data_IF_780298746509
#
_entry.id   IF_780298746509
#
_cell.length_a   1.000
_cell.length_b   1.000
_cell.length_c   1.000
_cell.angle_alpha   90.00
_cell.angle_beta   90.00
_cell.angle_gamma   90.00
#
_symmetry.space_group_name_H-M   'P 1'
#
loop_
_entity.id
_entity.type
_entity.pdbx_description
1 polymer ?
#
# COMPACT_ATOMS: atom_id res chain seq x y z
N UNK A 1 38.50 -43.59 74.31
CA UNK A 1 37.05 -43.31 73.18
C UNK A 1 38.22 -43.09 72.25
N UNK A 2 37.86 -43.93 70.80
CA UNK A 2 37.68 -43.85 69.44
C UNK A 2 36.87 -42.57 68.50
N UNK A 3 37.84 -43.10 67.74
CA UNK A 3 37.85 -42.09 67.09
C UNK A 3 36.31 -41.54 65.86
N UNK A 4 36.62 -39.88 65.25
CA UNK A 4 35.59 -39.62 64.78
C UNK A 4 36.25 -39.17 63.01
N UNK A 5 35.91 -39.71 61.88
CA UNK A 5 36.13 -39.14 60.67
C UNK A 5 35.04 -38.30 60.69
N UNK A 6 35.82 -37.05 59.99
CA UNK A 6 34.19 -36.20 59.20
C UNK A 6 34.91 -36.39 57.52
N UNK A 7 33.60 -36.57 56.80
CA UNK A 7 33.33 -36.66 55.54
C UNK A 7 33.28 -35.29 55.13
N UNK A 8 34.12 -35.12 53.98
CA UNK A 8 34.08 -34.04 53.11
C UNK A 8 32.84 -33.75 51.92
N UNK A 9 31.42 -33.12 52.57
CA UNK A 9 30.05 -33.14 52.04
C UNK A 9 30.58 -31.88 50.68
N UNK A 10 30.43 -32.53 49.19
CA UNK A 10 30.36 -31.69 48.21
C UNK A 10 29.51 -30.27 48.62
N UNK A 11 29.62 -28.97 47.95
CA UNK A 11 28.81 -28.08 47.96
C UNK A 11 28.17 -27.89 45.99
N UNK A 12 27.21 -28.90 46.25
CA UNK A 12 26.93 -28.61 44.62
C UNK A 12 26.38 -26.62 44.58
N UNK A 13 27.24 -25.84 43.88
CA UNK A 13 27.14 -24.83 42.98
C UNK A 13 25.97 -25.07 41.52
N UNK A 14 24.78 -24.68 42.04
CA UNK A 14 23.81 -24.90 41.13
C UNK A 14 23.74 -23.20 40.43
N UNK A 15 24.35 -22.97 39.43
CA UNK A 15 25.07 -21.89 38.62
C UNK A 15 23.11 -21.02 37.91
N UNK A 16 21.90 -20.38 38.70
CA UNK A 16 21.30 -19.67 37.79
C UNK A 16 21.91 -19.01 36.41
N UNK A 17 21.72 -19.45 35.31
CA UNK A 17 21.78 -18.83 34.04
C UNK A 17 21.33 -17.86 34.71
N UNK A 18 21.98 -16.59 34.32
CA UNK A 18 20.98 -15.34 34.41
C UNK A 18 20.66 -15.24 32.61
N UNK A 19 19.29 -15.01 32.68
CA UNK A 19 18.82 -15.11 31.52
C UNK A 19 18.86 -13.36 30.82
N UNK A 20 19.16 -13.43 29.96
CA UNK A 20 19.40 -11.48 29.68
C UNK A 20 18.13 -11.25 28.88
N UNK A 21 17.08 -9.96 29.73
CA UNK A 21 16.17 -9.79 29.12
C UNK A 21 16.42 -8.81 28.27
N UNK A 22 15.92 -9.14 27.04
CA UNK A 22 15.55 -7.85 26.02
C UNK A 22 14.10 -7.04 26.19
N UNK A 23 14.51 -5.27 26.09
CA UNK A 23 13.83 -4.25 26.38
C UNK A 23 14.24 -3.62 25.01
N UNK A 24 13.68 -3.50 24.08
CA UNK A 24 13.74 -2.58 22.93
C UNK A 24 13.12 -1.72 23.27
N UNK A 25 13.60 -0.52 23.85
CA UNK A 25 12.92 0.59 24.16
C UNK A 25 11.82 1.21 25.47
N UNK A 26 11.70 1.59 26.24
CA UNK A 26 11.25 2.43 27.39
C UNK A 26 10.17 1.73 27.59
N UNK A 27 9.38 1.01 27.48
CA UNK A 27 7.95 0.81 27.59
C UNK A 27 7.64 -0.61 27.76
N UNK A 28 6.46 -0.95 28.61
CA UNK A 28 6.10 -2.45 28.67
C UNK A 28 5.43 -3.01 27.71
N UNK A 29 5.15 -2.53 26.58
CA UNK A 29 4.61 -2.47 25.36
C UNK A 29 5.50 -2.80 23.93
N UNK A 30 4.97 -3.22 23.36
CA UNK A 30 5.78 -3.21 21.77
C UNK A 30 4.31 -2.72 20.95
N UNK A 31 4.21 -1.39 20.71
CA UNK A 31 3.21 -0.93 20.28
C UNK A 31 3.29 -0.61 18.19
N UNK A 32 2.11 -1.88 18.13
CA UNK A 32 2.05 -1.40 16.38
C UNK A 32 0.43 -0.65 15.43
N UNK A 33 1.27 0.02 14.85
CA UNK A 33 0.06 1.17 14.38
C UNK A 33 -0.53 0.47 13.37
N UNK A 34 -1.58 0.00 12.72
CA UNK A 34 -2.57 0.32 11.51
C UNK A 34 -3.17 1.35 11.12
N UNK A 35 -3.51 1.65 10.28
CA UNK A 35 -4.38 2.53 9.43
C UNK A 35 -5.31 2.04 8.43
N UNK A 36 -6.60 2.76 8.87
CA UNK A 36 -7.51 1.88 8.35
C UNK A 36 -7.72 2.03 6.84
N UNK A 37 -7.72 1.43 6.10
CA UNK A 37 -8.38 1.94 4.39
C UNK A 37 -10.01 1.77 4.79
N UNK A 38 -10.59 1.37 5.78
CA UNK A 38 -11.88 0.97 5.57
C UNK A 38 -12.39 1.46 6.71
N UNK A 39 -13.24 0.47 7.36
CA UNK A 39 -14.14 0.55 8.78
C UNK A 39 -12.65 0.79 10.09
N UNK A 40 -12.43 1.43 10.93
CA UNK A 40 -11.86 1.30 11.96
C UNK A 40 -11.68 -0.11 12.86
N UNK A 41 -13.07 -0.02 12.83
CA UNK A 41 -13.37 -1.47 13.46
C UNK A 41 -13.52 -3.06 12.98
N UNK A 42 -13.70 -2.51 11.78
CA UNK A 42 -13.23 -4.10 11.12
C UNK A 42 -11.94 -4.73 10.67
N UNK A 43 -11.11 -3.64 10.64
CA UNK A 43 -9.76 -3.56 10.46
C UNK A 43 -9.25 -3.78 12.40
N UNK A 44 -9.57 -3.15 13.14
CA UNK A 44 -8.71 -3.64 14.18
C UNK A 44 -9.34 -4.88 14.78
N UNK A 45 -10.34 -5.50 14.46
CA UNK A 45 -11.28 -7.11 14.82
C UNK A 45 -9.96 -7.90 13.59
N UNK A 46 -10.29 -7.63 12.70
CA UNK A 46 -9.58 -8.36 11.75
C UNK A 46 -7.74 -8.47 12.07
N UNK A 47 -7.63 -7.43 12.63
CA UNK A 47 -5.92 -7.74 13.11
C UNK A 47 -5.38 -8.35 14.31
N UNK A 48 -6.70 -8.00 14.90
CA UNK A 48 -6.33 -8.63 16.56
C UNK A 48 -5.41 -9.82 16.95
N UNK A 49 -5.96 -10.53 16.13
CA UNK A 49 -5.22 -11.66 16.37
C UNK A 49 -3.83 -11.94 16.07
N UNK A 50 -3.30 -10.91 15.59
CA UNK A 50 -1.48 -10.83 15.86
C UNK A 50 -0.68 -10.21 16.57
N UNK A 51 -1.85 -9.43 17.80
CA UNK A 51 -1.07 -9.38 18.76
C UNK A 51 -0.77 -10.61 19.56
N UNK A 52 -1.20 -11.82 19.92
CA UNK A 52 -0.79 -12.85 20.47
C UNK A 52 0.38 -13.64 19.36
N UNK A 53 0.14 -13.79 18.67
CA UNK A 53 0.46 -14.36 17.31
C UNK A 53 2.22 -13.94 17.04
N UNK A 54 2.40 -12.40 17.05
CA UNK A 54 3.33 -12.28 16.84
C UNK A 54 4.64 -11.66 18.11
N UNK A 55 3.35 -12.02 18.94
CA UNK A 55 4.55 -12.10 20.40
C UNK A 55 5.15 -13.47 21.03
N UNK A 56 4.15 -14.34 19.98
CA UNK A 56 4.60 -15.43 20.35
C UNK A 56 6.08 -16.19 19.04
N UNK A 57 5.85 -15.50 18.06
CA UNK A 57 7.00 -15.81 17.20
C UNK A 57 7.99 -14.84 18.00
N UNK A 58 7.95 -13.80 18.15
CA UNK A 58 9.29 -13.09 18.87
C UNK A 58 9.35 -13.67 20.44
N UNK A 59 9.10 -14.10 21.22
CA UNK A 59 9.51 -15.20 22.38
C UNK A 59 9.85 -16.29 22.28
N UNK A 60 9.80 -16.90 20.72
CA UNK A 60 10.35 -18.55 20.59
C UNK A 60 11.89 -18.15 19.71
N UNK A 61 11.87 -17.03 19.31
CA UNK A 61 13.11 -16.33 18.39
C UNK A 61 14.27 -16.17 19.39
N UNK A 62 13.78 -15.24 20.64
CA UNK A 62 14.06 -15.02 21.91
C UNK A 62 14.82 -15.92 22.65
N UNK A 63 13.84 -17.01 22.86
CA UNK A 63 14.51 -18.39 23.73
C UNK A 63 15.37 -18.81 22.59
N UNK A 64 15.15 -19.21 21.30
CA UNK A 64 16.51 -19.80 20.50
C UNK A 64 17.75 -18.94 20.66
N UNK A 65 17.76 -17.58 21.29
CA UNK A 65 19.24 -16.89 21.40
C UNK A 65 19.68 -16.87 22.75
N UNK A 66 18.40 -17.84 23.55
CA UNK A 66 19.05 -17.69 25.03
C UNK A 66 18.77 -16.35 26.03
N UNK A 67 17.49 -15.43 24.89
CA UNK A 67 17.35 -14.68 25.28
C UNK A 67 15.44 -14.67 26.09
N UNK A 68 14.96 -13.45 26.35
CA UNK A 68 13.62 -13.85 26.56
C UNK A 68 13.19 -12.37 25.95
N UNK A 69 12.26 -12.23 25.09
CA UNK A 69 10.74 -11.20 24.75
C UNK A 69 9.86 -11.18 25.63
N UNK A 70 9.82 -9.78 26.84
CA UNK A 70 8.58 -9.53 27.60
C UNK A 70 7.79 -8.74 27.34
N UNK A 71 7.88 -8.13 26.46
CA UNK A 71 6.95 -7.39 25.81
C UNK A 71 5.48 -7.80 25.58
N UNK A 72 4.45 -7.10 25.97
CA UNK A 72 3.31 -6.78 25.54
C UNK A 72 3.16 -6.20 24.02
N UNK A 73 2.60 -7.34 23.14
CA UNK A 73 1.93 -6.51 21.88
C UNK A 73 0.85 -5.96 21.69
N UNK A 74 0.91 -4.71 20.61
CA UNK A 74 -0.50 -3.79 20.95
C UNK A 74 -0.69 -3.12 19.62
N UNK A 75 -1.95 -3.60 19.13
CA UNK A 75 -2.29 -2.74 18.27
C UNK A 75 -3.06 -1.97 18.17
N UNK A 76 -3.40 -0.57 17.30
CA UNK A 76 -3.60 0.10 17.66
C UNK A 76 -3.91 1.00 16.43
N UNK A 77 -5.24 1.53 15.65
CA UNK A 77 -5.44 2.58 14.79
C UNK A 77 -4.92 3.76 14.85
N UNK A 78 -4.44 4.45 13.88
CA UNK A 78 -4.37 5.60 13.21
C UNK A 78 -5.56 6.31 12.43
N UNK A 79 -6.14 8.10 12.80
CA UNK A 79 -6.38 8.47 12.04
C UNK A 79 -6.40 8.74 10.42
N UNK A 80 -5.00 8.84 10.21
CA UNK A 80 -4.57 9.19 9.10
C UNK A 80 -2.79 8.41 8.63
N UNK A 81 -2.51 8.46 7.78
CA UNK A 81 -1.46 8.20 7.37
C UNK A 81 -0.22 9.03 7.67
N UNK A 82 -0.43 10.55 7.96
CA UNK A 82 0.59 11.66 8.62
C UNK A 82 0.59 11.18 10.08
N UNK A 83 -0.55 11.14 10.80
CA UNK A 83 -0.42 10.77 11.86
C UNK A 83 0.28 9.87 12.41
N UNK A 84 -0.15 8.63 11.84
CA UNK A 84 0.44 7.43 11.76
C UNK A 84 2.60 7.33 11.73
N UNK A 85 2.98 7.95 10.58
CA UNK A 85 4.21 8.44 10.18
C UNK A 85 4.73 9.38 11.22
N UNK A 86 4.13 10.00 11.48
CA UNK A 86 4.33 11.43 13.01
C UNK A 86 5.19 10.48 14.08
N UNK A 87 4.03 9.82 14.43
CA UNK A 87 3.95 8.85 15.72
C UNK A 87 5.19 8.01 16.00
N UNK A 88 5.21 7.65 14.77
CA UNK A 88 6.37 6.44 14.62
C UNK A 88 7.76 6.83 14.97
N UNK A 89 7.96 8.35 13.91
CA UNK A 89 9.08 8.97 13.79
C UNK A 89 9.54 9.81 14.78
N UNK A 90 8.26 9.87 15.93
CA UNK A 90 8.39 10.67 17.57
C UNK A 90 9.00 9.51 18.24
N UNK A 91 8.93 8.45 18.16
CA UNK A 91 9.06 7.05 18.97
C UNK A 91 8.12 7.14 19.94
N UNK A 92 6.95 6.91 19.47
CA UNK A 92 5.62 7.01 20.04
C UNK A 92 5.01 5.43 19.91
N UNK A 93 5.74 4.78 18.58
CA UNK A 93 5.45 3.22 18.44
C UNK A 93 6.56 2.65 18.13
N UNK A 94 6.64 1.29 18.09
CA UNK A 94 7.43 0.47 17.50
C UNK A 94 7.44 0.11 15.77
N UNK A 95 5.98 0.07 15.39
CA UNK A 95 6.17 -0.70 14.10
C UNK A 95 4.95 0.29 13.58
N UNK A 96 4.78 0.71 12.51
CA UNK A 96 3.74 0.64 11.54
C UNK A 96 3.81 0.74 9.99
N UNK A 97 2.61 0.01 9.42
CA UNK A 97 2.13 -0.18 8.51
C UNK A 97 1.64 1.06 7.58
N UNK A 98 3.10 1.35 6.84
CA UNK A 98 2.91 2.86 5.97
C UNK A 98 3.31 2.68 4.55
N UNK A 99 2.40 3.61 3.39
CA UNK A 99 3.05 3.57 2.37
C UNK A 99 4.38 4.25 2.26
N UNK A 100 5.29 4.11 1.18
CA UNK A 100 6.29 4.26 0.78
C UNK A 100 6.75 6.50 1.21
N UNK A 101 5.20 7.06 0.52
CA UNK A 101 5.68 8.56 0.31
C UNK A 101 5.24 8.54 1.96
N UNK A 102 4.58 8.00 3.11
CA UNK A 102 4.44 8.34 3.95
C UNK A 102 6.21 8.48 5.18
N UNK A 103 6.61 7.15 4.82
CA UNK A 103 8.21 6.73 5.01
C UNK A 103 8.61 7.67 5.10
N UNK A 104 8.58 8.23 3.52
CA UNK A 104 10.02 8.93 2.66
C UNK A 104 9.90 10.26 3.43
N UNK A 105 8.47 10.91 3.95
CA UNK A 105 8.40 12.35 4.48
C UNK A 105 9.06 11.94 5.89
N UNK A 106 8.96 11.01 6.36
CA UNK A 106 9.37 11.25 8.11
C UNK A 106 10.23 10.17 8.95
N UNK A 107 11.39 9.60 7.56
CA UNK A 107 12.42 8.92 7.91
C UNK A 107 13.87 9.25 8.25
N UNK A 108 13.26 10.76 8.21
CA UNK A 108 14.40 11.84 8.88
C UNK A 108 15.82 12.38 8.08
N UNK A 109 16.86 12.29 8.72
CA UNK A 109 18.03 12.84 8.29
C UNK A 109 18.98 11.55 7.51
N UNK A 110 19.63 11.57 6.34
CA UNK A 110 20.44 10.34 6.03
C UNK A 110 21.64 10.17 7.39
N UNK A 111 22.12 9.04 7.62
CA UNK A 111 23.01 9.22 8.24
C UNK A 111 24.38 8.41 7.43
N UNK A 112 25.84 8.68 8.34
CA UNK A 112 27.20 8.33 6.99
C UNK A 112 27.05 6.53 6.69
N UNK A 113 26.38 5.70 7.28
CA UNK A 113 25.68 4.61 7.05
C UNK A 113 24.57 4.27 5.54
N UNK A 114 24.19 5.79 5.43
CA UNK A 114 23.76 5.54 3.87
C UNK A 114 22.27 5.31 4.70
N UNK A 115 21.85 5.10 5.82
CA UNK A 115 20.18 4.76 6.00
C UNK A 115 19.80 6.29 7.09
N UNK A 116 18.33 6.29 7.54
CA UNK A 116 17.87 7.42 7.93
C UNK A 116 17.73 7.29 9.06
N UNK A 117 17.94 8.36 10.10
CA UNK A 117 17.77 8.76 11.95
C UNK A 117 16.81 8.26 12.69
N UNK A 118 15.45 8.41 12.10
CA UNK A 118 13.97 8.01 12.71
C UNK A 118 13.63 7.10 12.48
N UNK A 119 13.32 6.62 11.15
CA UNK A 119 12.44 5.49 10.55
C UNK A 119 13.55 4.33 9.96
N UNK A 120 13.36 2.75 9.84
CA UNK A 120 13.65 1.97 9.04
C UNK A 120 12.65 1.30 8.66
N UNK A 121 13.29 0.65 7.33
CA UNK A 121 11.80 -0.27 6.62
C UNK A 121 12.34 -1.77 7.19
N UNK A 122 11.51 -2.45 7.85
CA UNK A 122 11.94 -3.83 8.24
C UNK A 122 11.49 -4.75 7.29
N UNK A 123 10.24 -4.77 6.42
CA UNK A 123 9.64 -5.68 5.14
C UNK A 123 8.83 -4.27 3.89
N UNK A 124 9.19 -4.93 2.98
CA UNK A 124 7.96 -4.29 2.35
C UNK A 124 7.17 -5.46 1.72
N UNK A 125 5.66 -5.07 1.38
CA UNK A 125 4.72 -6.03 0.88
C UNK A 125 4.91 -6.52 0.24
N UNK A 126 4.22 -7.43 -0.66
CA UNK A 126 3.50 -7.66 -2.09
C UNK A 126 2.16 -7.84 -2.36
N UNK A 127 1.66 -8.25 -2.72
CA UNK A 127 0.52 -8.37 -3.49
C UNK A 127 0.34 -9.79 -5.11
N UNK A 128 -0.97 -10.66 -4.79
CA UNK A 128 -1.33 -10.91 -6.39
C UNK A 128 -0.73 -10.09 -7.67
N UNK A 129 -0.59 -10.24 -8.43
CA UNK A 129 0.46 -10.03 -9.63
C UNK A 129 -1.48 -9.65 -10.50
N UNK A 130 -1.17 -8.54 -11.56
CA UNK A 130 -2.03 -8.61 -12.85
C UNK A 130 -1.80 -8.73 -14.22
N UNK A 131 -2.30 -9.62 -14.84
CA UNK A 131 -1.51 -10.32 -15.97
C UNK A 131 -1.51 -8.78 -16.90
N UNK A 132 -2.70 -7.98 -16.83
CA UNK A 132 -2.33 -6.66 -17.57
C UNK A 132 -1.07 -5.81 -17.68
N UNK A 133 -0.31 -5.89 -16.02
CA UNK A 133 1.00 -5.19 -15.81
C UNK A 133 2.29 -5.96 -15.81
N UNK A 134 2.10 -7.26 -16.52
CA UNK A 134 3.51 -8.01 -16.79
C UNK A 134 4.50 -7.65 -17.50
N UNK A 135 3.96 -6.64 -18.48
CA UNK A 135 4.63 -6.06 -19.65
C UNK A 135 4.93 -4.67 -19.65
N UNK A 136 4.50 -4.47 -17.99
CA UNK A 136 4.46 -2.93 -17.99
C UNK A 136 5.64 -1.93 -17.75
N UNK A 137 5.93 -1.02 -18.47
CA UNK A 137 6.89 -0.19 -17.77
C UNK A 137 7.07 -0.14 -16.43
N UNK A 138 7.92 -0.67 -16.10
CA UNK A 138 8.58 -0.51 -14.30
C UNK A 138 9.19 1.02 -14.17
N UNK A 139 8.60 2.43 -14.78
CA UNK A 139 8.56 3.75 -14.40
C UNK A 139 7.53 4.36 -14.84
N UNK A 140 7.88 5.43 -15.54
CA UNK A 140 6.60 6.41 -15.82
C UNK A 140 6.34 5.37 -16.95
N UNK A 141 5.08 6.05 -17.04
CA UNK A 141 4.21 5.70 -18.26
C UNK A 141 4.24 6.62 -19.02
N UNK A 142 4.07 6.98 -20.42
CA UNK A 142 3.59 7.38 -21.68
C UNK A 142 2.53 7.34 -21.94
N UNK A 143 1.70 8.77 -22.36
CA UNK A 143 0.53 8.29 -23.05
C UNK A 143 0.05 6.94 -23.93
N UNK A 144 0.73 6.71 -25.07
CA UNK A 144 0.98 5.48 -25.63
C UNK A 144 0.61 4.24 -24.90
N UNK A 145 1.66 4.15 -23.49
CA UNK A 145 1.61 3.04 -22.58
C UNK A 145 0.02 3.46 -22.03
N UNK A 146 -0.57 4.12 -21.46
CA UNK A 146 -1.81 4.48 -20.33
C UNK A 146 -2.87 4.39 -21.44
N UNK A 147 -2.97 4.48 -23.10
CA UNK A 147 -3.82 3.95 -23.94
C UNK A 147 -3.98 2.43 -23.88
N UNK A 148 -2.33 1.65 -24.40
CA UNK A 148 -2.15 0.41 -24.54
C UNK A 148 -3.05 -0.21 -23.89
N UNK A 149 -2.02 -0.46 -21.94
CA UNK A 149 -3.16 -1.28 -21.09
C UNK A 149 -4.47 -0.52 -20.67
N UNK A 150 -4.95 0.51 -20.80
CA UNK A 150 -6.12 0.65 -20.39
C UNK A 150 -7.38 -0.20 -21.39
N UNK A 151 -6.62 -0.58 -22.92
CA UNK A 151 -7.29 -0.87 -23.99
C UNK A 151 -7.22 -3.05 -23.55
N UNK A 152 -6.13 -3.07 -23.61
CA UNK A 152 -5.82 -4.49 -23.13
C UNK A 152 -6.55 -5.25 -21.70
N UNK A 153 -6.57 -4.30 -20.76
CA UNK A 153 -7.47 -4.13 -19.46
C UNK A 153 -9.08 -4.79 -19.87
N UNK A 154 -9.43 -3.36 -20.71
CA UNK A 154 -11.10 -3.50 -21.47
C UNK A 154 -11.05 -4.62 -22.29
N UNK A 155 -10.45 -5.10 -22.94
CA UNK A 155 -10.16 -6.14 -23.61
C UNK A 155 -10.62 -7.66 -22.93
N UNK A 156 -9.71 -8.13 -22.56
CA UNK A 156 -9.33 -8.90 -21.06
C UNK A 156 -10.83 -9.28 -20.64
N UNK A 157 -11.47 -7.96 -20.01
CA UNK A 157 -12.98 -7.95 -19.32
C UNK A 157 -14.01 -7.62 -19.93
N UNK A 158 -13.64 -7.96 -21.69
CA UNK A 158 -15.21 -7.72 -22.31
C UNK A 158 -16.27 -8.83 -21.85
N UNK A 159 -17.06 -8.62 -21.03
CA UNK A 159 -18.29 -9.40 -20.44
C UNK A 159 -19.48 -8.86 -21.14
N UNK A 160 -20.03 -9.73 -22.27
CA UNK A 160 -21.00 -9.95 -23.08
C UNK A 160 -22.33 -9.75 -22.10
N UNK A 161 -23.49 -8.58 -22.84
CA UNK A 161 -24.54 -8.83 -21.75
C UNK A 161 -25.43 -10.09 -21.43
N UNK A 162 -25.42 -11.18 -22.57
CA UNK A 162 -26.19 -12.71 -22.01
C UNK A 162 -25.49 -13.65 -21.05
N UNK A 163 -23.92 -13.06 -20.91
CA UNK A 163 -22.84 -14.58 -19.97
C UNK A 163 -23.16 -14.31 -18.58
N UNK A 164 -23.87 -15.51 -17.76
CA UNK A 164 -23.98 -15.78 -16.64
C UNK A 164 -22.45 -15.57 -15.91
N UNK A 165 -21.97 -14.91 -15.36
CA UNK A 165 -20.31 -14.80 -14.57
C UNK A 165 -20.76 -14.20 -13.67
N UNK A 166 -19.78 -15.15 -12.42
CA UNK A 166 -19.82 -14.60 -10.70
C UNK A 166 -18.56 -13.84 -10.91
N UNK A 167 -18.44 -12.88 -9.95
CA UNK A 167 -17.76 -11.62 -9.38
C UNK A 167 -15.80 -12.43 -9.68
N UNK A 168 -15.83 -13.34 -8.99
CA UNK A 168 -14.66 -14.47 -8.95
C UNK A 168 -14.29 -15.07 -10.15
N UNK A 169 -15.18 -15.00 -11.10
CA UNK A 169 -14.86 -15.75 -12.66
C UNK A 169 -14.06 -14.61 -13.25
N UNK A 170 -14.40 -13.22 -13.11
CA UNK A 170 -14.19 -12.15 -13.54
C UNK A 170 -13.15 -11.87 -13.04
N UNK A 171 -12.62 -11.84 -11.88
CA UNK A 171 -11.86 -11.66 -11.25
C UNK A 171 -10.33 -12.92 -11.84
N UNK A 172 -10.90 -13.75 -12.14
CA UNK A 172 -9.54 -14.89 -12.66
C UNK A 172 -8.94 -14.37 -14.08
N UNK A 173 -9.79 -13.46 -14.70
CA UNK A 173 -9.65 -12.75 -15.72
C UNK A 173 -8.22 -11.95 -15.95
N UNK A 174 -8.05 -11.58 -14.93
CA UNK A 174 -6.85 -10.40 -14.74
C UNK A 174 -6.32 -10.58 -13.29
N UNK A 175 -6.51 -11.03 -12.16
CA UNK A 175 -5.38 -11.69 -11.34
C UNK A 175 -4.96 -12.89 -11.75
N UNK A 176 -3.73 -12.46 -11.24
CA UNK A 176 -2.37 -13.72 -11.17
C UNK A 176 -2.21 -14.33 -10.09
N UNK A 177 -2.52 -15.20 -9.61
CA UNK A 177 -2.57 -15.87 -7.96
C UNK A 177 -1.16 -16.48 -8.05
N UNK A 178 -0.42 -16.55 -8.94
CA UNK A 178 0.76 -17.57 -9.42
C UNK A 178 2.22 -16.87 -9.62
N UNK A 179 1.60 -15.58 -9.70
CA UNK A 179 3.06 -14.21 -9.05
C UNK A 179 2.87 -13.24 -8.25
N UNK A 180 3.67 -12.79 -7.78
CA UNK A 180 3.94 -11.76 -6.68
C UNK A 180 4.27 -10.21 -6.88
N UNK A 181 3.96 -9.35 -6.83
CA UNK A 181 3.72 -8.12 -7.60
C UNK A 181 4.35 -6.96 -6.05
N UNK A 182 5.61 -6.66 -6.06
CA UNK A 182 6.06 -5.83 -5.09
C UNK A 182 5.72 -4.20 -4.97
N UNK A 183 4.88 -4.03 -6.21
CA UNK A 183 4.30 -2.41 -6.67
C UNK A 183 2.44 -2.88 -7.35
N UNK A 184 2.26 -1.59 -6.94
CA UNK A 184 0.75 -1.55 -7.49
C UNK A 184 0.37 -0.24 -8.00
N UNK A 185 -0.75 0.38 -8.83
CA UNK A 185 -0.99 1.82 -9.92
C UNK A 185 -2.34 1.43 -9.21
N UNK A 186 -2.64 3.32 -9.76
CA UNK A 186 -3.98 3.64 -10.01
C UNK A 186 -4.40 3.13 -11.19
N UNK A 187 -5.76 2.63 -11.41
CA UNK A 187 -6.27 2.55 -12.30
C UNK A 187 -7.73 4.03 -12.39
N UNK A 188 -7.63 4.54 -13.75
CA UNK A 188 -8.89 5.89 -14.23
C UNK A 188 -9.89 4.46 -14.74
N UNK A 189 -11.14 4.70 -13.90
CA UNK A 189 -12.41 3.95 -14.00
C UNK A 189 -13.39 5.28 -14.72
N UNK A 190 -14.25 4.72 -15.83
CA UNK A 190 -14.85 5.70 -16.74
C UNK A 190 -16.08 4.78 -16.44
N UNK A 191 -18.06 5.38 -16.24
CA UNK A 191 -18.70 5.00 -16.67
C UNK A 191 -18.55 4.84 -18.44
N UNK A 192 -19.68 3.86 -18.57
CA UNK A 192 -19.81 3.88 -20.05
C UNK A 192 -20.47 4.15 -21.04
N UNK A 193 -21.64 5.09 -20.32
CA UNK A 193 -22.16 5.95 -20.86
C UNK A 193 -21.55 7.68 -20.84
N UNK A 194 -20.86 7.94 -20.07
CA UNK A 194 -19.58 9.27 -20.78
C UNK A 194 -19.38 8.90 -21.94
N UNK A 195 -18.32 7.65 -22.48
CA UNK A 195 -17.72 7.69 -23.14
C UNK A 195 -18.46 7.54 -24.49
N UNK A 196 -19.56 6.86 -24.83
CA UNK A 196 -20.17 6.87 -25.41
C UNK A 196 -21.40 7.84 -25.54
N UNK A 197 -21.48 8.90 -24.53
CA UNK A 197 -22.46 10.24 -24.89
C UNK A 197 -21.06 11.52 -25.41
N UNK A 198 -19.92 11.11 -25.43
CA UNK A 198 -19.08 11.90 -25.66
C UNK A 198 -18.16 11.17 -27.00
N UNK A 199 -18.55 10.27 -27.87
CA UNK A 199 -18.05 9.96 -28.84
C UNK A 199 -16.69 9.35 -28.76
N UNK A 200 -16.49 8.73 -27.76
CA UNK A 200 -14.90 8.35 -27.64
C UNK A 200 -15.06 6.69 -27.70
N UNK A 201 -13.95 6.49 -28.30
CA UNK A 201 -13.92 5.13 -28.80
C UNK A 201 -12.19 4.71 -28.60
N UNK A 202 -11.75 4.35 -27.10
CA UNK A 202 -10.45 4.52 -26.92
C UNK A 202 -9.52 3.23 -28.14
N UNK A 203 -9.84 2.40 -28.27
CA UNK A 203 -9.51 1.17 -29.26
C UNK A 203 -9.24 1.78 -30.75
N UNK A 204 -9.91 3.41 -31.36
CA UNK A 204 -9.85 3.69 -32.40
C UNK A 204 -8.64 4.87 -32.67
N UNK A 205 -8.31 5.05 -30.94
CA UNK A 205 -6.90 6.18 -30.88
C UNK A 205 -5.41 5.66 -30.99
N UNK A 206 -5.30 6.38 -32.01
CA UNK A 206 -3.61 6.09 -32.24
C UNK A 206 -2.43 6.62 -32.20
N UNK A 207 -3.04 7.74 -31.83
CA UNK A 207 -2.03 9.42 -31.25
C UNK A 207 -2.20 9.82 -30.01
N UNK A 208 -1.24 10.47 -29.26
CA UNK A 208 -1.22 11.00 -27.91
C UNK A 208 -1.95 12.21 -27.80
N UNK A 209 -2.04 13.10 -29.13
CA UNK A 209 -2.94 14.37 -29.09
C UNK A 209 -4.13 14.12 -28.82
N UNK A 210 -4.84 12.94 -29.82
CA UNK A 210 -6.19 12.49 -29.68
C UNK A 210 -6.63 11.52 -28.04
N UNK A 211 -5.56 11.29 -27.89
CA UNK A 211 -5.75 10.67 -26.11
C UNK A 211 -5.97 11.75 -25.12
N UNK A 212 -5.25 13.04 -25.29
CA UNK A 212 -5.17 13.38 -24.51
C UNK A 212 -6.66 14.59 -24.37
N UNK A 213 -7.17 14.61 -26.02
CA UNK A 213 -8.15 15.58 -26.08
C UNK A 213 -9.16 14.34 -25.55
N UNK A 214 -9.31 13.37 -25.45
CA UNK A 214 -10.36 12.35 -25.06
C UNK A 214 -10.49 12.44 -24.08
N UNK A 215 -9.37 12.70 -22.91
CA UNK A 215 -9.24 12.35 -21.34
C UNK A 215 -9.87 13.75 -21.19
N UNK A 216 -9.44 14.99 -21.83
CA UNK A 216 -9.89 16.43 -21.04
C UNK A 216 -11.08 16.58 -21.84
N UNK A 217 -12.08 15.62 -22.74
CA UNK A 217 -13.47 16.28 -22.79
C UNK A 217 -13.90 14.91 -21.61
N UNK A 218 -13.34 14.20 -21.38
CA UNK A 218 -14.14 12.67 -20.51
C UNK A 218 -14.01 13.89 -18.72
N UNK A 219 -12.88 14.19 -18.49
CA UNK A 219 -12.46 14.58 -17.46
C UNK A 219 -13.66 16.23 -16.88
N UNK A 220 -12.41 17.02 -17.85
CA UNK A 220 -12.76 18.33 -17.94
C UNK A 220 -14.20 19.38 -18.78
N UNK A 221 -15.12 18.66 -19.02
CA UNK A 221 -15.14 19.00 -20.75
C UNK A 221 -15.50 20.52 -20.89
N UNK A 222 -15.63 21.45 -20.14
CA UNK A 222 -16.25 22.90 -19.93
C UNK A 222 -15.04 23.51 -20.47
N UNK A 223 -13.54 23.02 -20.40
CA UNK A 223 -12.54 23.95 -20.16
C UNK A 223 -12.25 23.86 -21.99
N UNK A 224 -12.01 24.96 -22.31
CA UNK A 224 -10.95 25.00 -23.44
C UNK A 224 -9.72 25.37 -23.99
N UNK A 225 -8.35 25.05 -24.21
CA UNK A 225 -7.05 25.61 -23.89
C UNK A 225 -6.78 25.20 -22.35
N UNK A 226 -5.99 25.82 -21.88
CA UNK A 226 -5.83 26.19 -20.34
C UNK A 226 -6.80 26.99 -19.63
N UNK A 227 -7.88 27.21 -19.92
CA UNK A 227 -9.14 27.66 -18.72
C UNK A 227 -9.18 26.13 -17.84
N UNK A 228 -9.98 26.86 -16.78
CA UNK A 228 -10.13 25.93 -15.18
C UNK A 228 -11.32 26.25 -15.29
N UNK A 229 -12.16 25.78 -15.39
CA UNK A 229 -14.44 25.88 -15.45
C UNK A 229 -14.33 24.40 -16.22
N UNK A 230 -16.09 24.75 -15.75
CA UNK A 230 -16.94 24.02 -16.15
C UNK A 230 -16.78 22.62 -14.87
N UNK A 231 -17.74 21.63 -15.34
CA UNK A 231 -18.17 20.62 -14.51
C UNK A 231 -17.13 19.33 -14.27
N UNK A 232 -16.69 18.95 -13.22
CA UNK A 232 -15.62 18.26 -13.08
C UNK A 232 -16.36 16.77 -12.78
N UNK A 233 -15.76 15.87 -13.69
CA UNK A 233 -16.08 14.86 -13.68
C UNK A 233 -15.69 13.57 -12.70
N UNK A 234 -13.92 14.23 -12.16
CA UNK A 234 -13.61 13.25 -11.36
C UNK A 234 -13.33 12.63 -10.25
N UNK A 235 -12.99 11.85 -9.57
CA UNK A 235 -13.25 11.59 -8.39
C UNK A 235 -12.08 11.26 -7.74
N UNK A 236 -11.62 12.12 -6.37
CA UNK A 236 -9.89 11.47 -5.72
C UNK A 236 -10.56 10.70 -4.30
N UNK A 237 -9.77 10.06 -3.69
CA UNK A 237 -9.86 9.98 -2.10
C UNK A 237 -10.20 11.37 -1.33
N UNK A 238 -10.86 10.84 -0.07
CA UNK A 238 -10.73 11.66 1.13
C UNK A 238 -9.23 12.13 1.74
N UNK A 239 -8.36 11.25 1.49
CA UNK A 239 -6.92 11.55 1.93
C UNK A 239 -6.23 11.43 0.94
N UNK A 240 -5.65 13.05 1.25
CA UNK A 240 -4.92 14.21 0.23
C UNK A 240 -3.51 13.46 -0.63
N UNK A 241 -2.74 12.40 0.81
CA UNK A 241 -1.85 12.17 0.67
C UNK A 241 -2.09 10.42 0.27
N UNK A 242 -3.40 9.86 -0.38
CA UNK A 242 -3.18 8.89 -0.64
C UNK A 242 -2.86 8.78 -1.76
N UNK A 243 -1.82 7.42 -2.06
CA UNK A 243 -0.86 7.37 -3.66
C UNK A 243 -1.64 6.94 -4.69
N UNK A 244 -2.35 5.72 -4.48
CA UNK A 244 -3.25 5.63 -5.59
C UNK A 244 -4.84 5.93 -5.51
N UNK A 245 -5.16 6.59 -4.86
CA UNK A 245 -6.42 7.76 -4.70
C UNK A 245 -6.35 9.25 -4.85
N UNK A 246 -5.10 9.80 -4.99
CA UNK A 246 -5.12 11.24 -4.80
C UNK A 246 -3.66 11.40 -5.79
N UNK A 247 -2.55 11.08 -5.11
CA UNK A 247 -1.27 11.97 -5.93
C UNK A 247 -1.29 11.28 -7.25
N UNK A 248 -1.02 10.04 -7.32
CA UNK A 248 -0.52 9.54 -8.62
C UNK A 248 -1.70 9.45 -9.34
N UNK A 249 -3.08 9.77 -9.39
CA UNK A 249 -3.74 10.06 -10.35
C UNK A 249 -3.95 11.51 -10.75
N UNK A 250 -3.47 12.78 -9.99
CA UNK A 250 -3.26 13.68 -10.33
C UNK A 250 -1.78 14.19 -11.03
N UNK A 251 -1.25 13.31 -10.83
CA UNK A 251 0.55 13.41 -11.57
C UNK A 251 0.00 12.71 -13.02
N UNK A 252 -1.40 11.80 -13.12
CA UNK A 252 -1.79 11.02 -14.41
C UNK A 252 -2.47 12.14 -15.10
N UNK A 253 -2.87 13.00 -14.28
CA UNK A 253 -4.03 14.03 -14.96
C UNK A 253 -2.87 15.06 -15.83
N UNK A 254 -1.62 15.15 -15.06
CA UNK A 254 -0.44 16.52 -15.69
C UNK A 254 0.25 15.68 -16.37
N UNK A 255 0.93 14.48 -16.23
CA UNK A 255 1.84 13.82 -17.34
C UNK A 255 1.37 13.28 -18.33
N UNK A 256 -0.04 12.29 -18.24
CA UNK A 256 -1.02 11.30 -19.35
C UNK A 256 -1.99 12.85 -20.02
N UNK A 257 -2.82 13.30 -19.22
CA UNK A 257 -4.20 13.77 -19.83
C UNK A 257 -3.41 15.55 -20.40
N UNK A 258 -2.41 15.58 -19.79
CA UNK A 258 -1.65 16.90 -20.33
C UNK A 258 -2.17 18.15 -19.91
N UNK A 259 -2.87 18.14 -18.36
CA UNK A 259 -3.34 19.41 -17.72
C UNK A 259 -2.59 19.83 -17.26
N UNK A 260 -2.92 21.40 -17.15
CA UNK A 260 -1.70 22.05 -16.20
C UNK A 260 -2.25 22.29 -14.90
N UNK A 261 -1.39 22.70 -14.21
CA UNK A 261 -1.22 23.36 -13.02
C UNK A 261 -2.57 23.80 -12.23
N UNK A 262 -3.08 24.91 -12.94
CA UNK A 262 -4.17 25.20 -12.87
C UNK A 262 -5.14 24.36 -12.58
N UNK A 263 -5.30 23.36 -13.64
CA UNK A 263 -6.21 22.71 -13.92
C UNK A 263 -6.22 21.42 -13.28
N UNK A 264 -5.31 20.91 -12.96
CA UNK A 264 -5.22 19.98 -11.65
C UNK A 264 -5.77 20.81 -10.46
N UNK A 265 -5.37 21.50 -9.78
CA UNK A 265 -5.81 22.01 -8.65
C UNK A 265 -7.04 21.99 -8.54
N UNK A 266 -7.90 22.97 -10.08
CA UNK A 266 -9.48 23.29 -10.58
C UNK A 266 -10.27 21.82 -10.20
N UNK A 267 -9.62 20.63 -11.03
CA UNK A 267 -10.14 19.63 -10.92
C UNK A 267 -10.21 18.84 -9.65
N UNK A 268 -9.02 19.02 -8.38
CA UNK A 268 -8.76 18.75 -7.41
C UNK A 268 -9.96 19.36 -6.75
N UNK A 269 -9.61 20.35 -6.32
CA UNK A 269 -11.01 21.03 -5.39
C UNK A 269 -12.42 21.16 -5.52
N UNK A 270 -12.58 20.69 -7.17
CA UNK A 270 -13.53 20.21 -7.45
C UNK A 270 -14.45 18.27 -7.57
N UNK A 271 -13.33 17.65 -7.85
CA UNK A 271 -13.68 16.56 -7.54
C UNK A 271 -14.57 15.91 -6.42
N UNK A 272 -15.52 14.96 -6.82
CA UNK A 272 -15.84 14.02 -5.55
C UNK A 272 -14.84 13.28 -4.67
N UNK A 273 -14.81 13.61 -3.46
CA UNK A 273 -13.96 12.69 -2.46
C UNK A 273 -14.71 10.86 -2.02
N UNK A 274 -14.08 10.60 -2.37
CA UNK A 274 -14.67 8.75 -2.71
C UNK A 274 -14.27 8.63 -1.15
N UNK A 275 -15.49 7.96 -0.12
CA UNK A 275 -15.17 7.43 1.06
C UNK A 275 -14.12 6.15 0.87
N UNK A 276 -14.04 5.19 -0.05
CA UNK A 276 -13.31 4.27 0.06
C UNK A 276 -13.88 3.53 -1.46
N UNK A 277 -12.81 2.59 -2.20
CA UNK A 277 -12.60 1.93 -2.87
C UNK A 277 -13.53 1.32 -3.80
N UNK A 278 -14.58 0.42 -2.59
CA UNK A 278 -15.89 -0.14 -3.66
C UNK A 278 -16.87 0.92 -3.70
N UNK A 279 -16.74 1.82 -2.90
CA UNK A 279 -18.12 2.94 -2.97
C UNK A 279 -17.99 3.94 -3.92
N UNK A 280 -16.16 4.18 -4.73
CA UNK A 280 -16.08 4.57 -5.65
C UNK A 280 -16.17 3.93 -6.95
N UNK A 281 -15.94 2.64 -7.28
CA UNK A 281 -16.66 2.04 -8.09
C UNK A 281 -18.09 1.57 -8.30
N UNK A 282 -19.15 1.80 -7.44
CA UNK A 282 -20.80 1.77 -7.19
C UNK A 282 -20.80 3.37 -7.64
N UNK A 283 -20.11 4.12 -7.43
CA UNK A 283 -20.18 5.49 -7.80
C UNK A 283 -20.16 5.46 -9.07
N UNK A 284 -19.03 5.45 -9.88
CA UNK A 284 -18.70 5.60 -11.15
C UNK A 284 -19.50 4.88 -11.79
N UNK A 285 -19.99 3.41 -11.85
CA UNK A 285 -20.92 2.80 -12.22
C UNK A 285 -21.92 3.33 -12.38
N UNK A 286 -22.61 3.77 -10.97
CA UNK A 286 -24.31 4.73 -11.20
C UNK A 286 -24.44 6.23 -11.56
N UNK A 287 -23.53 6.86 -11.81
CA UNK A 287 -23.12 8.05 -12.31
C UNK A 287 -22.96 8.19 -13.59
N UNK A 288 -24.09 8.99 -14.41
CA UNK A 288 -23.77 8.79 -16.19
C UNK A 288 -22.44 9.54 -16.64
N UNK A 289 -22.26 10.64 -15.33
CA UNK A 289 -20.68 11.31 -15.71
C UNK A 289 -19.96 11.11 -14.34
N UNK A 290 -19.50 9.51 -14.22
CA UNK A 290 -18.55 9.83 -13.51
C UNK A 290 -16.94 9.07 -13.72
N UNK A 291 -16.05 9.69 -13.26
CA UNK A 291 -14.77 9.45 -13.25
C UNK A 291 -14.23 8.89 -11.78
N UNK A 292 -13.79 8.25 -11.59
CA UNK A 292 -12.73 7.02 -10.40
C UNK A 292 -12.16 6.78 -10.42
N UNK A 293 -10.87 6.47 -9.23
CA UNK A 293 -9.74 6.03 -9.25
C UNK A 293 -9.86 5.06 -7.93
N UNK A 294 -8.55 4.28 -8.26
CA UNK A 294 -8.41 3.29 -7.56
C UNK A 294 -7.58 1.78 -8.00
N UNK A 295 -7.44 1.01 -7.24
CA UNK A 295 -6.75 -0.25 -7.55
C UNK A 295 -7.55 -1.01 -8.78
N UNK A 296 -6.82 -1.97 -9.16
CA UNK A 296 -7.54 -2.81 -10.34
C UNK A 296 -8.72 -4.07 -10.03
N UNK A 297 -8.82 -3.74 -8.55
CA UNK A 297 -10.01 -5.14 -8.00
C UNK A 297 -11.46 -4.17 -7.48
N UNK A 298 -11.31 -2.87 -7.14
CA UNK A 298 -11.96 -1.97 -6.60
C UNK A 298 -13.71 -2.29 -6.99
N UNK A 299 -13.64 -3.19 -8.49
CA UNK A 299 -14.99 -3.56 -8.69
C UNK A 299 -15.38 -4.77 -8.15
N UNK A 300 -14.22 -5.66 -7.46
CA UNK A 300 -13.99 -6.98 -7.23
C UNK A 300 -14.69 -6.77 -5.97
N UNK A 301 -14.16 -5.69 -4.60
CA UNK A 301 -14.16 -5.57 -3.22
C UNK A 301 -15.67 -5.27 -3.32
N UNK A 302 -16.57 -4.61 -4.21
CA UNK A 302 -17.78 -4.83 -3.86
C UNK A 302 -18.69 -6.30 -3.19
N UNK A 303 -19.04 -5.93 -1.94
CA UNK A 303 -19.96 -7.52 -1.02
C UNK A 303 -20.64 -7.68 -2.21
N UNK A 304 -21.73 -6.70 -2.21
CA UNK A 304 -22.82 -7.42 -3.48
C UNK A 304 -22.46 -7.89 -4.70
N UNK A 305 -22.47 -9.27 -4.79
CA UNK A 305 -22.23 -10.16 -6.16
C UNK A 305 -22.93 -8.73 -7.24
N UNK A 306 -24.33 -8.93 -7.40
CA UNK A 306 -24.92 -8.01 -8.72
C UNK A 306 -24.30 -6.91 -8.76
N UNK A 307 -24.21 -5.56 -7.92
CA UNK A 307 -23.40 -4.39 -8.01
C UNK A 307 -21.81 -4.90 -8.08
N UNK A 308 -21.26 -6.05 -8.48
CA UNK A 308 -19.78 -6.25 -8.46
C UNK A 308 -20.23 -6.67 -9.93
N UNK A 309 -21.04 -6.78 -10.33
CA UNK A 309 -20.93 -7.75 -11.63
C UNK A 309 -21.26 -6.42 -12.84
N UNK A 310 -22.42 -5.43 -11.95
CA UNK A 310 -22.98 -3.84 -12.94
C UNK A 310 -21.83 -3.30 -12.86
N UNK A 311 -20.76 -3.12 -11.91
CA UNK A 311 -19.68 -2.12 -11.90
C UNK A 311 -18.73 -2.70 -12.99
N UNK A 312 -18.83 -3.79 -13.00
CA UNK A 312 -17.59 -4.38 -14.25
C UNK A 312 -18.26 -4.01 -15.66
N UNK A 313 -19.93 -4.41 -15.66
CA UNK A 313 -20.41 -3.89 -17.39
C UNK A 313 -20.41 -2.19 -17.69
N UNK A 314 -20.32 -2.18 -16.43
CA UNK A 314 -20.96 -0.48 -16.19
C UNK A 314 -19.93 0.32 -16.89
N UNK A 315 -18.32 0.13 -16.70
CA UNK A 315 -17.51 0.76 -16.48
C UNK A 315 -16.06 0.30 -17.44
N UNK A 316 -15.67 1.48 -18.40
CA UNK A 316 -14.43 0.93 -19.29
C UNK A 316 -12.86 1.63 -17.84
N UNK A 317 -11.86 0.85 -18.65
CA UNK A 317 -10.86 1.71 -17.54
C UNK A 317 -9.97 2.45 -19.00
N UNK A 318 -9.91 4.19 -18.43
CA UNK A 318 -9.29 4.77 -19.61
C UNK A 318 -7.75 5.69 -19.52
N UNK A 319 -7.31 4.55 -18.80
CA UNK A 319 -5.79 4.75 -18.18
C UNK A 319 -5.36 4.33 -16.40
N UNK A 320 -4.04 5.05 -16.64
CA UNK A 320 -3.22 3.64 -15.62
C UNK A 320 -2.31 5.14 -15.02
N UNK A 321 -1.83 4.50 -13.76
CA UNK A 321 -0.92 5.46 -13.41
C UNK A 321 0.82 4.98 -13.51
N UNK A 322 1.77 5.83 -13.31
CA UNK A 322 3.26 5.17 -12.76
C UNK A 322 3.06 3.95 -11.88
N UNK A 323 3.82 3.12 -11.66
CA UNK A 323 4.07 2.23 -10.65
C UNK A 323 4.47 3.06 -9.17
N UNK A 324 3.45 2.39 -8.02
CA UNK A 324 3.36 2.86 -6.63
C UNK A 324 4.26 1.45 -6.10
N UNK A 325 5.55 1.97 -5.58
CA UNK A 325 6.06 0.81 -4.72
C UNK A 325 4.84 0.28 -3.51
N UNK A 326 4.87 -0.87 -3.13
CA UNK A 326 3.86 -1.20 -2.28
C UNK A 326 4.40 -0.36 -0.86
N UNK A 327 3.26 -1.15 -0.08
CA UNK A 327 3.02 -0.47 1.13
C UNK A 327 4.82 -0.98 1.99
N UNK A 328 4.76 -0.66 2.99
CA UNK A 328 5.73 -1.40 4.05
C UNK A 328 5.56 -1.86 5.66
N UNK A 329 5.77 -2.24 6.35
CA UNK A 329 6.51 -2.70 7.90
C UNK A 329 7.82 -1.52 8.08
N UNK A 330 7.41 -0.22 8.69
CA UNK A 330 8.17 0.72 9.06
C UNK A 330 8.55 0.40 10.60
N UNK A 331 9.59 1.04 11.30
CA UNK A 331 10.02 0.62 12.52
C UNK A 331 10.65 1.86 12.86
N UNK A 332 9.98 2.52 14.27
CA UNK A 332 11.16 3.46 14.69
C UNK A 332 12.56 3.24 15.28
N UNK A 333 13.77 3.77 14.57
CA UNK A 333 14.81 3.44 15.37
C UNK A 333 15.37 4.06 16.67
N UNK A 334 14.39 5.09 17.14
CA UNK A 334 14.28 5.12 18.32
C UNK A 334 14.12 4.36 19.42
N UNK A 335 13.40 3.20 19.03
CA UNK A 335 12.74 2.22 19.47
C UNK A 335 13.33 0.84 19.60
N UNK A 336 13.24 0.94 18.11
CA UNK A 336 14.20 -0.90 17.95
C UNK A 336 15.70 -0.20 16.80
N UNK A 337 16.41 -0.31 17.94
CA UNK A 337 18.01 -0.32 17.30
C UNK A 337 18.82 -1.53 17.77
N UNK A 338 18.45 -2.73 17.62
CA UNK A 338 19.27 -3.96 17.95
C UNK A 338 18.92 -4.99 16.73
N UNK A 339 20.01 -5.43 16.22
CA UNK A 339 20.13 -6.13 14.61
C UNK A 339 19.22 -7.38 14.83
N UNK A 340 19.76 -7.93 15.94
CA UNK A 340 18.57 -9.32 16.51
C UNK A 340 17.09 -9.27 16.58
N UNK A 341 16.59 -8.28 17.39
CA UNK A 341 15.57 -7.67 17.39
C UNK A 341 15.06 -7.37 15.74
N UNK A 342 15.45 -6.80 14.58
CA UNK A 342 14.84 -6.40 13.72
C UNK A 342 15.01 -7.85 13.11
N UNK A 343 15.85 -9.04 12.81
CA UNK A 343 15.80 -9.88 12.38
C UNK A 343 14.59 -11.01 12.55
N UNK A 344 14.20 -10.78 14.06
CA UNK A 344 13.19 -11.70 14.80
C UNK A 344 12.08 -11.13 14.17
N UNK A 345 12.17 -9.96 13.77
CA UNK A 345 10.73 -9.08 13.86
C UNK A 345 10.64 -9.58 12.20
N UNK A 346 11.29 -9.21 11.38
CA UNK A 346 11.61 -9.58 9.76
C UNK A 346 10.84 -11.42 9.93
N UNK A 347 11.52 -12.20 10.43
CA UNK A 347 11.59 -13.72 10.45
C UNK A 347 10.35 -14.03 10.65
N UNK A 348 9.64 -13.45 11.74
CA UNK A 348 7.79 -13.56 12.60
C UNK A 348 7.21 -13.30 11.83
N UNK A 349 7.60 -11.93 10.84
CA UNK A 349 6.29 -11.57 10.27
C UNK A 349 6.15 -12.53 8.60
N UNK A 350 7.29 -12.66 8.04
CA UNK A 350 7.13 -13.98 7.15
C UNK A 350 6.77 -14.90 7.15
N UNK A 351 7.27 -15.58 8.87
CA UNK A 351 6.90 -16.78 9.17
C UNK A 351 5.02 -16.66 9.51
N UNK A 352 4.14 -15.81 9.62
CA UNK A 352 3.29 -15.56 9.87
C UNK A 352 2.72 -15.21 8.51
N UNK A 353 2.94 -14.60 7.59
CA UNK A 353 2.18 -14.66 6.43
C UNK A 353 2.35 -15.53 5.59
N UNK A 354 3.21 -16.59 5.66
CA UNK A 354 3.25 -17.69 5.00
C UNK A 354 2.40 -19.28 5.84
N UNK A 355 1.77 -18.50 6.88
CA UNK A 355 0.62 -19.43 7.39
C UNK A 355 -0.72 -19.67 6.53
N UNK A 356 -1.19 -20.51 6.02
CA UNK A 356 -2.53 -20.44 5.68
C UNK A 356 -4.11 -19.66 6.81
N UNK A 357 -4.12 -20.29 8.18
CA UNK A 357 -4.70 -19.67 8.79
C UNK A 357 -4.72 -18.37 9.75
N UNK A 358 -3.35 -17.33 9.18
CA UNK A 358 -2.86 -16.06 9.20
C UNK A 358 -3.86 -15.43 7.82
N UNK A 359 -4.14 -15.56 7.18
CA UNK A 359 -4.45 -15.27 6.06
C UNK A 359 -5.30 -13.86 6.12
N UNK A 360 -6.48 -14.15 6.95
CA UNK A 360 -7.54 -13.09 6.50
C UNK A 360 -6.50 -11.88 7.55
N UNK A 361 -5.95 -11.78 8.40
CA UNK A 361 -5.33 -10.97 9.06
C UNK A 361 -4.07 -10.15 7.88
N UNK A 362 -3.88 -10.43 7.01
CA UNK A 362 -2.70 -10.08 6.18
C UNK A 362 -3.75 -9.22 4.80
N UNK A 363 -5.24 -9.77 4.35
CA UNK A 363 -5.70 -9.96 3.52
C UNK A 363 -6.58 -8.31 3.64
N UNK A 364 -6.19 -7.84 5.38
CA UNK A 364 -6.99 -6.36 5.62
C UNK A 364 -6.29 -5.33 4.37
N UNK A 365 -4.98 -5.18 4.08
CA UNK A 365 -4.53 -5.00 3.02
C UNK A 365 -4.03 -5.61 1.48
N UNK A 366 -4.62 -6.77 1.62
CA UNK A 366 -4.44 -7.42 0.49
C UNK A 366 -2.95 -8.27 0.14
N UNK A 367 -2.12 -7.87 1.08
CA UNK A 367 -0.64 -8.21 1.06
C UNK A 367 -0.73 -9.97 1.05
N UNK A 368 0.24 -10.19 0.04
CA UNK A 368 0.57 -12.05 0.03
C UNK A 368 1.88 -12.36 0.70
N UNK A 369 2.77 -11.55 0.07
CA UNK A 369 4.06 -12.29 1.60
C UNK A 369 5.13 -10.59 1.89
N UNK A 370 5.55 -10.81 2.37
CA UNK A 370 6.76 -9.49 2.29
C UNK A 370 8.07 -9.67 2.07
N UNK A 371 9.01 -8.75 1.67
CA UNK A 371 10.31 -8.81 0.78
C UNK A 371 11.37 -8.01 2.13
N UNK A 372 12.42 -8.31 2.27
CA UNK A 372 13.51 -8.05 3.23
C UNK A 372 14.84 -8.82 2.38
N UNK A 373 15.97 -8.36 3.30
CA UNK A 373 17.28 -8.42 2.94
C UNK A 373 16.95 -9.92 2.00
N UNK A 374 17.81 -9.99 1.03
CA UNK A 374 17.80 -11.72 0.44
C UNK A 374 19.47 -12.38 1.62
N UNK A 375 19.47 -13.29 1.33
CA UNK A 375 20.82 -14.18 2.27
C UNK A 375 22.20 -13.33 1.85
N UNK A 376 22.57 -12.82 0.42
CA UNK A 376 23.49 -12.26 0.06
C UNK A 376 23.60 -11.19 0.03
N UNK A 377 22.52 -10.35 0.85
CA UNK A 377 22.50 -8.60 0.86
C UNK A 377 22.32 -8.38 2.58
N UNK A 378 23.37 -7.47 2.81
CA UNK A 378 22.69 -7.06 4.72
C UNK A 378 21.55 -6.36 4.57
N UNK A 379 21.34 -6.34 5.85
CA UNK A 379 20.59 -5.35 6.18
C UNK A 379 20.83 -4.09 5.74
N UNK A 380 21.48 -3.53 5.79
CA UNK A 380 21.92 -1.79 5.26
C UNK A 380 21.86 -1.93 4.06
N UNK A 381 22.37 -2.62 3.13
CA UNK A 381 22.80 -2.51 1.52
C UNK A 381 20.81 -2.86 1.30
N UNK A 382 20.57 -3.63 1.52
CA UNK A 382 19.02 -3.84 1.51
C UNK A 382 18.18 -2.50 1.45
N UNK A 383 18.22 -1.95 2.83
CA UNK A 383 17.57 -0.74 3.38
C UNK A 383 17.97 0.41 2.27
N UNK A 384 19.10 0.96 2.25
CA UNK A 384 19.69 1.62 1.03
C UNK A 384 19.29 1.75 -0.13
N UNK A 385 19.25 0.11 -0.65
CA UNK A 385 18.94 0.24 -2.07
C UNK A 385 17.56 0.71 -1.94
N UNK A 386 16.82 -0.23 -1.72
CA UNK A 386 14.89 0.51 -1.63
C UNK A 386 14.82 2.22 -1.11
N UNK A 387 16.05 2.61 -0.25
CA UNK A 387 15.58 4.32 -0.27
C UNK A 387 15.26 4.72 -1.04
N UNK A 388 17.04 4.82 -1.69
CA UNK A 388 17.34 5.64 -2.93
C UNK A 388 15.81 4.98 -4.11
N UNK A 389 15.49 3.76 -4.48
CA UNK A 389 14.15 3.59 -5.05
C UNK A 389 13.21 4.15 -4.68
N UNK A 390 12.75 4.60 -3.55
CA UNK A 390 11.83 5.55 -2.82
C UNK A 390 11.95 6.66 -3.18
N UNK A 391 13.05 7.63 -2.93
CA UNK A 391 13.53 8.61 -3.01
C UNK A 391 13.51 9.09 -4.54
N UNK A 392 13.50 8.73 -5.30
CA UNK A 392 13.71 8.81 -6.98
C UNK A 392 12.32 8.92 -7.80
N UNK A 393 11.74 7.90 -7.20
CA UNK A 393 10.03 7.51 -7.55
C UNK A 393 9.14 8.79 -7.10
N UNK A 394 9.28 9.52 -5.61
CA UNK A 394 9.07 10.10 -4.89
C UNK A 394 9.53 11.95 -5.38
N UNK A 395 9.81 11.52 -5.87
CA UNK A 395 10.05 13.07 -6.41
C UNK A 395 9.05 13.86 -7.17
N UNK A 396 8.35 13.40 -8.28
CA UNK A 396 6.97 13.74 -9.08
C UNK A 396 5.83 13.72 -7.86
N UNK A 397 5.51 12.54 -7.55
CA UNK A 397 4.74 12.31 -6.48
C UNK A 397 4.93 13.67 -5.23
N UNK A 398 6.09 14.30 -4.84
CA UNK A 398 5.68 15.13 -3.87
C UNK A 398 5.70 16.68 -3.97
N UNK A 399 6.12 16.88 -6.20
CA UNK A 399 5.82 18.20 -6.37
C UNK A 399 3.83 18.20 -6.92
N UNK A 400 3.37 17.11 -6.87
CA UNK A 400 1.69 17.22 -6.51
C UNK A 400 1.49 17.38 -5.51
N UNK A 401 1.70 16.85 -4.61
CA UNK A 401 1.33 17.17 -3.12
C UNK A 401 1.73 18.65 -3.01
N UNK A 402 2.75 19.19 -3.40
CA UNK A 402 2.58 20.46 -2.78
C UNK A 402 2.25 21.40 -3.76
N UNK A 403 1.64 21.22 -5.01
CA UNK A 403 0.94 21.61 -5.86
C UNK A 403 -0.67 21.79 -5.52
N UNK A 404 -1.39 20.69 -4.00
CA UNK A 404 -2.38 20.54 -3.48
C UNK A 404 -2.46 20.93 -2.17
N UNK A 405 -1.09 21.78 -1.87
CA UNK A 405 -0.87 21.69 -0.29
C UNK A 405 -2.12 22.25 0.28
N UNK A 406 -2.43 23.71 -0.41
CA UNK A 406 -2.93 24.82 0.25
C UNK A 406 -4.91 24.68 -0.13
N UNK A 407 -5.27 23.64 -0.94
CA UNK A 407 -6.09 23.47 -1.09
C UNK A 407 -7.36 22.87 -0.13
#
# INVERSE_FOLDING_TARGET
>A
MKKLLAIVGAIGLTGTAATTVVSCGTTDTFDIIFIPSNNATEVINTVKPLEEKLQAEMKAKAEERGETFTKKVKISTSTSYEAAGSTLAAGKADLAFLPVGTYNKNKGTIKEDGTYDKLGILLESSRDAYTVEKDMPAGSITQSDSLKYANEYNKILDITGNETITKEQIREKYLDTSSNSEYYRSYVYVNNDLLNKSDIKLSEISADDEYQAALRKLILPGANGEEAKGDVNFSVSKSKTSSAGTIYPLMWLKNVAGFNDEQVKYIYTKSNRQADYPSAAQYVSNTSNGVAVGFSDIRYEIKDEAASIKAFKNTSVIGMSDKIINDGIMYSRKRINDDKIIKDLRDSFKDLISKEENKEIFNVYNHTDYIGPKEEQTPIEWETALDKEITVTSVEAEKIETLIKDL
#
